data_IF_959489710062
#
_entry.id   IF_959489710062
#
_cell.length_a   1.000
_cell.length_b   1.000
_cell.length_c   1.000
_cell.angle_alpha   90.00
_cell.angle_beta   90.00
_cell.angle_gamma   90.00
#
_symmetry.space_group_name_H-M   'P 1'
#
loop_
_entity.id
_entity.type
_entity.pdbx_description
1 polymer ?
#
# COMPACT_ATOMS: atom_id res chain seq x y z
N UNK A 1 -15.24 22.85 -15.22
CA UNK A 1 -14.34 22.61 -14.19
C UNK A 1 -14.81 20.99 -13.88
N UNK A 2 -13.74 20.13 -13.82
CA UNK A 2 -14.49 18.50 -13.55
C UNK A 2 -13.29 18.54 -12.21
N UNK A 3 -14.39 18.48 -11.57
CA UNK A 3 -14.02 18.14 -9.47
C UNK A 3 -12.94 16.47 -9.84
N UNK A 4 -11.73 16.61 -9.96
CA UNK A 4 -11.12 15.80 -9.50
C UNK A 4 -11.50 15.27 -8.49
N UNK A 5 -11.78 13.40 -8.33
CA UNK A 5 -12.36 12.89 -7.23
C UNK A 5 -11.47 12.68 -6.39
N UNK A 6 -11.27 13.17 -4.91
CA UNK A 6 -10.41 12.91 -4.25
C UNK A 6 -10.65 11.42 -3.27
N UNK A 7 -10.07 10.28 -3.30
CA UNK A 7 -10.51 9.13 -2.64
C UNK A 7 -11.26 9.47 -1.33
N UNK A 8 -11.82 9.43 -0.87
CA UNK A 8 -12.57 9.15 0.47
C UNK A 8 -12.02 8.51 0.98
N UNK A 9 -11.34 8.47 2.52
CA UNK A 9 -11.07 7.06 4.06
C UNK A 9 -12.45 5.64 3.24
N UNK A 10 -13.54 6.30 3.22
CA UNK A 10 -14.97 5.23 3.53
C UNK A 10 -14.35 4.68 1.94
N UNK A 11 -14.10 5.33 0.80
CA UNK A 11 -13.97 4.21 -0.06
C UNK A 11 -12.63 3.50 -0.58
N UNK A 12 -11.72 3.81 0.47
CA UNK A 12 -10.67 2.71 0.96
C UNK A 12 -10.97 1.85 1.39
N UNK A 13 -11.62 2.11 2.48
CA UNK A 13 -12.63 0.98 3.51
C UNK A 13 -13.26 -0.20 3.01
N UNK A 14 -14.12 0.37 2.04
CA UNK A 14 -15.18 -1.00 1.24
C UNK A 14 -14.15 -1.69 0.01
N UNK A 15 -13.40 -1.06 -0.43
CA UNK A 15 -12.29 -1.97 -1.56
C UNK A 15 -11.41 -2.87 -0.91
N UNK A 16 -10.63 -2.71 0.66
CA UNK A 16 -10.24 -3.28 0.88
C UNK A 16 -11.06 -4.81 1.77
N UNK A 17 -12.78 -4.38 2.24
CA UNK A 17 -13.39 -5.86 2.65
C UNK A 17 -14.17 -6.10 1.19
N UNK A 18 -13.56 -5.27 -0.21
CA UNK A 18 -14.00 -6.37 -1.38
C UNK A 18 -13.08 -6.95 -1.56
N UNK A 19 -11.98 -6.87 -1.56
CA UNK A 19 -10.65 -7.74 -1.92
C UNK A 19 -10.39 -7.19 -2.90
N UNK A 20 -10.89 -5.61 -3.71
CA UNK A 20 -9.85 -4.82 -4.73
C UNK A 20 -8.58 -4.10 -4.00
N UNK A 21 -7.40 -5.53 -3.86
CA UNK A 21 -6.29 -4.29 -4.27
C UNK A 21 -5.62 -4.02 -4.80
N UNK A 22 -5.90 -4.52 -5.77
CA UNK A 22 -5.30 -4.46 -7.32
C UNK A 22 -5.71 -2.65 -7.50
N UNK A 23 -6.34 -1.81 -6.95
CA UNK A 23 -6.77 -0.49 -6.67
C UNK A 23 -5.81 -0.04 -6.31
N UNK A 24 -4.92 -0.43 -4.64
CA UNK A 24 -4.21 0.22 -4.55
C UNK A 24 -2.65 -0.05 -5.16
N UNK A 25 -2.43 -0.81 -6.10
CA UNK A 25 -1.47 -0.71 -6.81
C UNK A 25 -0.79 0.31 -8.07
N UNK A 26 -2.19 1.25 -8.27
CA UNK A 26 -2.22 2.44 -9.25
C UNK A 26 -0.90 3.57 -8.82
N UNK A 27 -0.30 3.74 -9.56
CA UNK A 27 0.80 5.14 -8.92
C UNK A 27 -0.17 6.06 -9.35
N UNK A 28 0.67 7.27 -8.05
CA UNK A 28 -0.55 8.06 -7.83
C UNK A 28 0.20 9.35 -9.18
N UNK A 29 -0.74 9.56 -10.10
CA UNK A 29 -0.53 10.20 -10.74
C UNK A 29 -0.67 10.08 -12.65
N UNK A 30 -1.30 9.24 -12.95
CA UNK A 30 -1.93 8.08 -13.40
C UNK A 30 -2.89 7.69 -13.82
N UNK A 31 -3.91 8.39 -14.97
CA UNK A 31 -5.22 7.92 -15.06
C UNK A 31 -5.74 6.67 -14.91
N UNK A 32 -7.14 6.18 -13.87
CA UNK A 32 -7.50 5.07 -13.77
C UNK A 32 -7.75 4.15 -15.14
N UNK A 33 -6.84 3.24 -16.03
CA UNK A 33 -7.68 2.07 -16.63
C UNK A 33 -8.22 0.84 -15.88
N UNK A 34 -9.60 0.62 -15.47
CA UNK A 34 -10.25 -0.25 -15.51
C UNK A 34 -9.76 -1.30 -15.97
N UNK A 35 -9.79 -2.33 -15.20
CA UNK A 35 -9.41 -4.06 -16.04
C UNK A 35 -8.20 -4.04 -17.00
N UNK A 36 -7.12 -3.19 -16.64
CA UNK A 36 -5.63 -2.93 -17.35
C UNK A 36 -4.86 -3.21 -16.08
N UNK A 37 -4.49 -4.24 -15.46
CA UNK A 37 -2.98 -4.23 -14.72
C UNK A 37 -1.68 -3.15 -15.26
N UNK A 38 -0.92 -2.97 -14.34
CA UNK A 38 0.08 -2.46 -15.09
C UNK A 38 0.44 -2.88 -16.17
N UNK A 39 0.60 -2.42 -17.10
CA UNK A 39 1.04 -3.10 -18.47
C UNK A 39 2.97 -3.12 -18.61
N UNK A 40 3.24 -4.20 -18.06
CA UNK A 40 4.70 -4.38 -17.95
C UNK A 40 4.82 -4.55 -19.10
N UNK A 41 6.30 -3.75 -19.47
CA UNK A 41 7.00 -4.07 -20.98
C UNK A 41 8.17 -5.03 -21.06
N UNK A 42 7.95 -5.68 -19.82
CA UNK A 42 8.93 -6.43 -19.56
C UNK A 42 8.81 -7.39 -18.20
N UNK A 43 9.42 -8.33 -18.93
CA UNK A 43 9.31 -9.87 -17.56
C UNK A 43 10.07 -8.73 -16.60
N UNK A 44 11.23 -8.23 -16.58
CA UNK A 44 11.84 -7.49 -15.82
C UNK A 44 11.45 -6.49 -15.12
N UNK A 45 10.48 -5.71 -15.33
CA UNK A 45 10.13 -4.54 -15.06
C UNK A 45 9.01 -5.04 -14.16
N UNK A 46 8.47 -5.97 -14.50
CA UNK A 46 7.17 -6.86 -13.44
C UNK A 46 8.32 -6.99 -12.06
N UNK A 47 9.20 -7.61 -12.43
CA UNK A 47 10.02 -8.69 -11.18
C UNK A 47 10.55 -6.99 -10.25
N UNK A 48 11.04 -5.77 -11.09
CA UNK A 48 11.22 -4.88 -10.21
C UNK A 48 10.12 -4.23 -9.59
N UNK A 49 8.91 -3.91 -10.16
CA UNK A 49 7.55 -3.70 -9.48
C UNK A 49 7.15 -4.32 -8.34
N UNK A 50 7.60 -5.72 -8.44
CA UNK A 50 7.81 -6.94 -7.33
C UNK A 50 8.17 -6.66 -6.02
N UNK A 51 9.66 -6.64 -6.57
CA UNK A 51 10.46 -6.55 -5.69
C UNK A 51 10.63 -5.42 -4.89
N UNK A 52 9.97 -4.17 -5.38
CA UNK A 52 9.64 -3.10 -4.90
C UNK A 52 8.60 -3.08 -4.15
N UNK A 53 7.56 -3.45 -4.42
CA UNK A 53 6.44 -3.52 -3.41
C UNK A 53 6.98 -4.66 -2.32
N UNK A 54 7.42 -5.68 -2.56
CA UNK A 54 7.75 -6.18 -1.22
C UNK A 54 8.36 -5.20 -0.32
N UNK A 55 9.52 -5.26 -0.62
CA UNK A 55 10.56 -4.07 -0.31
C UNK A 55 9.70 -3.12 0.66
N UNK A 56 8.43 -2.42 0.30
CA UNK A 56 8.03 -2.01 0.66
C UNK A 56 6.83 -2.36 2.15
N UNK A 57 6.40 -3.20 1.68
CA UNK A 57 5.67 -4.08 2.49
C UNK A 57 6.67 -4.53 3.79
N UNK A 58 7.68 -5.08 3.59
CA UNK A 58 8.96 -5.38 4.79
C UNK A 58 9.23 -4.42 5.60
N UNK A 59 8.99 -2.80 5.21
CA UNK A 59 9.84 -1.54 5.84
C UNK A 59 8.60 -1.32 6.74
N UNK A 60 7.30 -1.65 6.19
CA UNK A 60 6.20 -1.54 6.96
C UNK A 60 6.04 -2.45 8.52
N UNK A 61 6.56 -4.02 8.47
CA UNK A 61 6.63 -4.74 9.16
C UNK A 61 7.49 -4.44 9.93
N UNK A 62 8.98 -4.29 9.75
CA UNK A 62 9.88 -3.51 10.77
C UNK A 62 9.46 -2.45 11.62
N UNK A 63 8.88 -1.26 11.01
CA UNK A 63 8.24 -0.50 11.62
C UNK A 63 7.34 -0.66 12.70
N UNK A 64 6.70 -1.59 12.66
CA UNK A 64 5.32 -2.52 13.60
C UNK A 64 6.37 -3.21 14.19
N UNK A 65 7.42 -3.71 14.07
CA UNK A 65 8.06 -4.51 15.05
C UNK A 65 8.70 -3.40 16.36
N UNK A 66 8.91 -2.09 15.70
CA UNK A 66 10.28 -1.40 16.86
C UNK A 66 8.97 -0.68 17.25
N UNK A 67 8.00 -0.48 17.23
CA UNK A 67 6.98 0.36 18.01
C UNK A 67 6.29 -0.83 18.71
N UNK A 68 6.42 -2.26 18.63
CA UNK A 68 5.98 -3.07 19.67
C UNK A 68 6.92 -3.56 20.96
N UNK A 69 8.28 -3.62 20.12
CA UNK A 69 9.40 -3.11 20.79
C UNK A 69 9.58 -1.80 22.07
N UNK A 70 9.29 -0.97 21.78
CA UNK A 70 9.19 0.43 21.97
C UNK A 70 7.90 0.19 23.79
N UNK A 71 7.07 -0.08 23.00
CA UNK A 71 5.70 -0.28 23.71
C UNK A 71 5.85 -1.89 24.77
N UNK A 72 6.37 -2.73 24.80
CA UNK A 72 6.56 -3.42 25.52
C UNK A 72 7.79 -2.66 26.91
N UNK A 73 8.93 -2.07 26.48
CA UNK A 73 10.09 -1.13 27.54
C UNK A 73 8.88 0.18 28.21
N UNK A 74 8.23 0.42 27.49
CA UNK A 74 7.17 1.42 28.47
C UNK A 74 6.35 0.68 29.28
N UNK A 75 5.91 -0.16 28.84
CA UNK A 75 4.97 -1.22 30.03
C UNK A 75 5.75 -1.68 31.14
N UNK A 76 7.43 -1.84 30.60
CA UNK A 76 8.16 -2.20 31.79
C UNK A 76 8.63 -0.98 32.90
N UNK A 77 9.25 -0.01 32.15
CA UNK A 77 9.45 1.05 33.02
C UNK A 77 8.26 1.79 33.71
N UNK A 78 6.75 1.29 33.74
CA UNK A 78 5.84 2.26 34.04
C UNK A 78 5.46 1.40 35.61
N UNK A 79 6.19 -0.02 35.90
CA UNK A 79 6.19 -0.77 37.07
C UNK A 79 7.20 -0.37 37.86
#
# INVERSE_FOLDING_TARGET
>A
MKHGGVFSVGTRVRWNRAGDTHRFEQPVGKQYTYGKGPEYSSELERLQAENHYLSQQNEVLKKYNELERKLIRKRQSNW
#
